data_IF_790907172032
#
_entry.id   IF_790907172032
#
_cell.length_a   1.000
_cell.length_b   1.000
_cell.length_c   1.000
_cell.angle_alpha   90.00
_cell.angle_beta   90.00
_cell.angle_gamma   90.00
#
_symmetry.space_group_name_H-M   'P 1'
#
loop_
_entity.id
_entity.type
_entity.pdbx_description
1 polymer ?
#
# COMPACT_ATOMS: atom_id res chain seq x y z
N UNK A 1 -52.75 -39.33 -32.02
CA UNK A 1 -52.88 -38.26 -31.96
C UNK A 1 -52.01 -37.87 -30.77
N UNK A 2 -51.04 -37.20 -31.04
CA UNK A 2 -50.05 -36.70 -29.76
C UNK A 2 -50.08 -35.53 -29.57
N UNK A 3 -51.46 -34.99 -29.31
CA UNK A 3 -51.79 -33.18 -28.88
C UNK A 3 -52.08 -33.23 -27.71
N UNK A 4 -52.03 -33.69 -26.44
CA UNK A 4 -51.64 -33.51 -25.15
C UNK A 4 -50.30 -33.29 -24.89
N UNK A 5 -49.73 -31.82 -25.13
CA UNK A 5 -48.54 -30.77 -24.67
C UNK A 5 -49.20 -31.10 -22.93
N UNK A 6 -48.59 -32.21 -21.95
CA UNK A 6 -48.71 -31.72 -20.61
C UNK A 6 -47.57 -31.06 -20.28
N UNK A 7 -47.85 -30.18 -19.93
CA UNK A 7 -46.97 -29.12 -19.13
C UNK A 7 -46.42 -29.36 -18.07
N UNK A 8 -45.26 -29.16 -17.83
CA UNK A 8 -44.20 -29.64 -17.07
C UNK A 8 -45.06 -29.09 -15.40
N UNK A 9 -44.93 -29.87 -14.53
CA UNK A 9 -45.65 -29.26 -13.25
C UNK A 9 -44.08 -28.57 -12.69
N UNK A 10 -44.19 -27.57 -12.31
CA UNK A 10 -43.61 -26.58 -11.48
C UNK A 10 -42.82 -26.97 -10.52
N UNK A 11 -41.29 -27.35 -10.70
CA UNK A 11 -40.72 -27.66 -9.60
C UNK A 11 -39.96 -26.96 -8.39
N UNK A 12 -40.64 -27.07 -7.43
CA UNK A 12 -40.10 -25.95 -6.53
C UNK A 12 -38.69 -26.31 -5.62
N UNK A 13 -37.65 -25.43 -6.11
CA UNK A 13 -36.11 -25.55 -5.13
C UNK A 13 -36.68 -25.80 -3.70
N UNK A 14 -36.39 -27.29 -3.53
CA UNK A 14 -36.25 -27.34 -1.60
C UNK A 14 -35.40 -27.96 -1.84
N UNK A 15 -34.26 -27.02 -0.87
CA UNK A 15 -33.38 -28.60 0.19
C UNK A 15 -33.84 -28.65 1.58
N UNK A 16 -33.47 -29.58 2.24
CA UNK A 16 -33.63 -30.26 3.53
C UNK A 16 -32.25 -29.44 4.00
N UNK A 17 -31.50 -29.25 3.75
CA UNK A 17 -29.71 -28.81 4.12
C UNK A 17 -29.71 -27.22 3.87
N UNK A 18 -29.99 -26.68 5.41
CA UNK A 18 -29.16 -25.30 5.50
C UNK A 18 -27.73 -25.03 5.40
N UNK A 19 -27.45 -24.78 4.12
CA UNK A 19 -25.95 -24.67 3.76
C UNK A 19 -25.58 -23.45 4.60
N UNK A 20 -24.86 -23.79 5.50
CA UNK A 20 -24.07 -22.91 6.76
C UNK A 20 -23.04 -21.92 5.78
N UNK A 21 -22.80 -20.72 5.50
CA UNK A 21 -22.07 -20.16 4.84
C UNK A 21 -20.70 -20.14 5.75
N UNK A 22 -19.65 -21.21 5.42
CA UNK A 22 -18.26 -21.51 6.25
C UNK A 22 -17.31 -20.34 5.93
N UNK A 23 -16.82 -19.46 6.60
CA UNK A 23 -16.18 -18.57 5.88
C UNK A 23 -14.76 -19.82 5.84
N UNK A 24 -13.63 -19.39 4.87
CA UNK A 24 -12.72 -19.55 4.42
C UNK A 24 -11.62 -19.13 5.17
N UNK A 25 -10.96 -20.15 5.29
CA UNK A 25 -9.71 -20.09 6.48
C UNK A 25 -8.54 -19.40 5.63
N UNK A 26 -8.44 -18.61 5.79
CA UNK A 26 -7.11 -17.71 5.22
C UNK A 26 -5.65 -18.06 6.03
N UNK A 27 -5.20 -18.75 6.55
CA UNK A 27 -4.13 -19.14 7.56
C UNK A 27 -3.49 -20.25 7.13
N UNK A 28 -4.22 -21.11 6.39
CA UNK A 28 -3.74 -22.76 6.23
C UNK A 28 -2.81 -22.53 5.03
N UNK A 29 -2.53 -21.17 4.14
CA UNK A 29 -1.74 -21.77 3.32
C UNK A 29 -0.72 -20.18 3.99
N UNK A 30 0.39 -20.30 3.55
CA UNK A 30 1.44 -18.94 3.55
C UNK A 30 1.33 -18.07 2.55
N UNK A 31 1.00 -16.93 2.26
CA UNK A 31 0.51 -16.09 1.17
C UNK A 31 2.20 -15.32 1.47
N UNK A 32 2.34 -15.00 0.31
CA UNK A 32 3.54 -13.83 0.14
C UNK A 32 2.46 -12.80 -0.26
N UNK A 33 3.14 -11.92 0.93
CA UNK A 33 2.41 -10.75 0.16
C UNK A 33 2.92 -9.62 -0.59
N UNK A 34 2.20 -9.64 -1.34
CA UNK A 34 2.49 -9.18 -3.04
C UNK A 34 2.95 -7.62 -3.22
N UNK A 35 2.39 -7.01 -2.06
CA UNK A 35 2.54 -5.73 -1.51
C UNK A 35 3.79 -5.39 -0.71
N UNK A 36 4.55 -6.57 -0.36
CA UNK A 36 5.83 -6.45 0.09
C UNK A 36 6.72 -5.66 0.02
N UNK A 37 6.86 -5.75 -1.50
CA UNK A 37 7.82 -4.34 -2.27
C UNK A 37 7.35 -2.69 -2.11
N UNK A 38 5.89 -2.77 -1.84
CA UNK A 38 5.70 -1.47 -1.50
C UNK A 38 6.73 -0.82 -0.15
N UNK A 39 6.73 -1.92 0.75
CA UNK A 39 7.59 -1.18 2.07
C UNK A 39 6.30 -1.34 2.85
N UNK A 40 6.99 -0.84 4.10
CA UNK A 40 5.99 -1.02 5.19
C UNK A 40 4.43 0.15 4.66
N UNK A 41 3.30 -0.95 5.10
CA UNK A 41 1.91 -0.30 4.45
C UNK A 41 1.85 0.99 5.22
N UNK A 42 2.22 1.22 6.57
CA UNK A 42 1.50 2.29 7.66
C UNK A 42 2.55 3.97 6.61
N UNK A 43 3.27 3.82 5.70
CA UNK A 43 3.89 4.80 4.95
C UNK A 43 3.62 4.43 3.46
N UNK A 44 3.90 3.79 2.81
CA UNK A 44 3.86 3.25 1.59
C UNK A 44 1.90 2.67 1.14
N UNK A 45 1.33 3.63 1.23
CA UNK A 45 -0.60 3.36 0.90
C UNK A 45 -0.90 4.02 0.20
N UNK A 46 -2.03 4.05 0.03
CA UNK A 46 -2.78 4.77 -1.04
C UNK A 46 -3.62 5.64 -0.71
N UNK A 47 -3.27 6.05 0.77
CA UNK A 47 -4.01 7.51 1.75
C UNK A 47 -3.10 8.65 1.63
N UNK A 48 -1.58 8.35 1.35
CA UNK A 48 -0.46 9.08 1.27
C UNK A 48 -0.31 9.12 -0.44
N UNK A 49 -0.34 10.79 -0.66
CA UNK A 49 0.42 11.31 -2.49
C UNK A 49 1.36 11.27 -2.31
N UNK A 50 2.04 10.14 -2.69
CA UNK A 50 3.67 9.83 -3.05
C UNK A 50 3.64 10.59 -4.42
N UNK A 51 4.67 11.00 -4.34
CA UNK A 51 5.62 11.45 -6.08
C UNK A 51 6.51 10.50 -6.42
N UNK A 52 7.02 10.43 -7.53
CA UNK A 52 7.84 9.82 -7.75
C UNK A 52 9.45 9.74 -7.08
N UNK A 53 10.08 9.14 -7.11
CA UNK A 53 11.28 8.77 -6.48
C UNK A 53 12.53 10.19 -6.60
N UNK A 54 12.65 11.11 -5.99
CA UNK A 54 14.00 12.05 -6.53
C UNK A 54 15.31 11.42 -6.10
N UNK A 55 16.18 11.86 -6.99
CA UNK A 55 17.49 12.01 -6.79
C UNK A 55 18.05 13.25 -6.20
N UNK A 56 19.03 13.63 -5.55
CA UNK A 56 19.46 15.12 -4.56
C UNK A 56 20.69 14.47 -4.79
N UNK A 57 21.71 15.35 -5.12
CA UNK A 57 23.73 15.50 -4.76
C UNK A 57 23.47 16.74 -4.31
N UNK A 58 23.99 16.13 -2.91
CA UNK A 58 24.50 17.46 -2.08
C UNK A 58 26.09 17.69 -1.90
N UNK A 59 26.76 18.44 -2.17
CA UNK A 59 27.99 18.92 -2.00
C UNK A 59 28.30 20.12 -1.03
N UNK A 60 28.92 19.77 -0.19
CA UNK A 60 29.37 20.48 1.41
C UNK A 60 30.97 20.48 1.91
N UNK A 61 31.75 21.50 2.27
CA UNK A 61 32.53 21.87 2.62
C UNK A 61 33.30 20.58 3.66
N UNK A 62 34.51 20.07 3.50
CA UNK A 62 34.46 19.06 4.82
C UNK A 62 34.31 19.99 6.44
N UNK A 63 33.62 19.52 6.96
CA UNK A 63 33.23 19.98 8.54
C UNK A 63 31.43 20.91 8.22
N UNK A 64 30.99 21.06 6.86
CA UNK A 64 29.82 21.95 7.15
C UNK A 64 28.58 20.80 7.45
N UNK A 65 27.83 21.17 7.80
CA UNK A 65 26.44 20.51 8.00
C UNK A 65 25.55 20.73 6.49
N UNK A 66 24.78 19.16 6.20
CA UNK A 66 24.10 19.46 5.23
C UNK A 66 22.86 20.42 4.99
N UNK A 67 22.34 20.73 6.74
CA UNK A 67 21.66 21.42 6.47
C UNK A 67 20.07 21.32 6.51
N UNK A 68 19.96 19.66 6.78
CA UNK A 68 18.55 18.91 7.47
C UNK A 68 18.96 17.99 8.48
N UNK A 69 17.48 17.49 8.97
CA UNK A 69 17.54 16.62 10.01
C UNK A 69 16.46 15.26 9.41
N UNK A 70 16.57 14.54 10.10
CA UNK A 70 16.35 13.21 9.86
C UNK A 70 15.43 12.39 11.55
N UNK A 71 14.88 12.05 11.34
CA UNK A 71 13.33 11.32 12.25
C UNK A 71 12.82 9.62 11.93
N UNK A 72 13.02 9.08 13.05
CA UNK A 72 12.42 7.78 12.93
C UNK A 72 13.27 6.56 12.57
N UNK A 73 13.43 5.22 12.06
CA UNK A 73 14.04 3.91 11.43
C UNK A 73 13.57 4.02 10.59
N UNK A 74 13.63 2.96 9.85
CA UNK A 74 13.36 2.66 8.10
C UNK A 74 12.52 2.66 7.77
N UNK A 75 11.68 3.54 6.68
CA UNK A 75 12.25 4.96 6.00
C UNK A 75 12.43 5.76 6.77
N UNK A 76 13.58 6.52 6.26
CA UNK A 76 13.48 7.61 7.45
C UNK A 76 13.08 8.92 7.20
N UNK A 77 11.97 9.98 7.64
CA UNK A 77 11.71 10.92 7.17
C UNK A 77 12.95 12.13 7.69
N UNK A 78 12.84 13.37 6.29
CA UNK A 78 13.31 14.82 6.53
C UNK A 78 12.30 15.56 7.66
N UNK A 79 13.12 15.64 8.91
CA UNK A 79 11.84 16.43 10.24
C UNK A 79 11.91 17.56 9.59
N UNK A 80 13.20 18.39 9.31
CA UNK A 80 13.46 19.83 8.83
C UNK A 80 14.56 19.96 7.90
N UNK A 81 14.64 21.20 7.39
CA UNK A 81 15.59 21.54 7.01
C UNK A 81 15.59 23.70 6.70
N UNK A 82 16.98 23.33 6.73
CA UNK A 82 17.60 24.99 7.48
C UNK A 82 17.63 25.79 5.93
N UNK A 83 17.05 26.74 6.30
CA UNK A 83 16.77 28.15 5.64
C UNK A 83 18.07 28.02 4.79
N UNK A 84 18.48 28.26 3.43
CA UNK A 84 20.01 29.14 2.61
C UNK A 84 20.53 27.49 2.73
N UNK A 85 20.60 26.69 3.43
CA UNK A 85 21.21 25.57 3.07
C UNK A 85 21.53 24.51 1.86
N UNK A 86 22.96 24.00 1.75
CA UNK A 86 22.76 22.57 0.54
C UNK A 86 21.49 22.72 0.21
N UNK A 87 20.82 21.47 1.32
CA UNK A 87 19.75 20.90 1.05
C UNK A 87 18.53 21.81 0.72
N UNK A 88 18.54 22.80 1.33
CA UNK A 88 17.52 23.36 0.87
C UNK A 88 17.23 24.14 -1.22
N UNK A 89 19.03 24.07 -1.27
CA UNK A 89 18.86 24.41 -2.46
C UNK A 89 19.19 23.21 -3.91
N UNK A 90 19.84 22.37 -3.26
CA UNK A 90 19.48 21.31 -4.24
C UNK A 90 18.14 20.44 -4.07
N UNK A 91 17.12 20.69 -3.17
CA UNK A 91 15.56 20.19 -3.54
C UNK A 91 15.27 19.37 -2.50
N UNK A 92 16.00 18.90 -1.45
CA UNK A 92 15.68 18.22 -0.13
C UNK A 92 14.66 19.07 0.54
N UNK A 93 13.28 18.42 0.63
CA UNK A 93 12.44 18.74 1.78
C UNK A 93 11.55 18.65 2.64
N UNK A 94 11.24 19.16 3.15
CA UNK A 94 10.78 18.58 4.74
C UNK A 94 9.66 17.70 4.30
N UNK A 95 9.75 16.23 4.90
CA UNK A 95 8.70 15.30 4.52
C UNK A 95 9.06 14.12 3.68
N UNK A 96 10.66 14.01 3.16
CA UNK A 96 11.16 13.48 1.89
C UNK A 96 11.41 12.81 2.80
N UNK A 97 10.97 10.92 2.34
CA UNK A 97 11.40 9.75 3.03
C UNK A 97 12.54 9.46 2.35
N UNK A 98 13.34 8.51 3.10
CA UNK A 98 14.59 7.74 2.38
C UNK A 98 15.10 6.98 3.02
#
# INVERSE_FOLDING_TARGET
DFSELLTAQEVTARSEHSSIPVMPDLTKIKVVDIFSRLGPIKIFNATNDWSAPRIVELERKPGDGFGFSVKGDAPVIVADVEDNSVAMINGVKMGDYI
#
